data_IF_742738996415
#
_entry.id   IF_742738996415
#
_cell.length_a   1.000
_cell.length_b   1.000
_cell.length_c   1.000
_cell.angle_alpha   90.00
_cell.angle_beta   90.00
_cell.angle_gamma   90.00
#
_symmetry.space_group_name_H-M   'P 1'
#
loop_
_entity.id
_entity.type
_entity.pdbx_description
1 polymer ?
#
# COMPACT_ATOMS: atom_id res chain seq x y z
N UNK A 1 -4.08 15.32 -7.93
CA UNK A 1 -2.64 15.83 -7.16
C UNK A 1 -2.18 14.29 -6.67
N UNK A 2 -0.83 14.29 -7.28
CA UNK A 2 -0.15 12.84 -6.87
C UNK A 2 -0.22 13.36 -5.35
N UNK A 3 -0.56 12.42 -3.92
CA UNK A 3 -0.35 12.73 -2.50
C UNK A 3 1.06 12.30 -2.31
N UNK A 4 1.90 12.85 -1.24
CA UNK A 4 3.49 12.58 -0.90
C UNK A 4 3.57 11.07 -1.21
N UNK A 5 4.94 10.74 -1.45
CA UNK A 5 5.92 9.63 -1.90
C UNK A 5 5.18 8.82 -0.18
N UNK A 6 4.39 7.70 -0.33
CA UNK A 6 3.54 7.15 0.32
C UNK A 6 4.88 5.79 1.20
N UNK A 7 5.74 5.97 0.97
CA UNK A 7 6.98 4.92 1.63
C UNK A 7 6.69 4.62 2.73
N UNK A 8 6.39 3.48 3.08
CA UNK A 8 6.09 3.06 4.88
C UNK A 8 4.49 3.54 5.05
N UNK A 9 4.05 4.18 4.33
CA UNK A 9 2.83 4.41 4.87
C UNK A 9 1.66 3.23 5.07
N UNK A 10 0.70 3.43 5.42
CA UNK A 10 -0.21 2.04 6.19
C UNK A 10 -1.55 3.10 5.95
N UNK A 11 -2.74 2.68 5.84
CA UNK A 11 -3.74 2.21 5.71
C UNK A 11 -4.77 1.31 7.00
N UNK A 12 -5.53 1.94 7.43
CA UNK A 12 -6.89 0.79 8.50
C UNK A 12 -8.14 1.29 8.21
N UNK A 13 -8.97 0.54 7.51
CA UNK A 13 -10.75 1.08 7.36
C UNK A 13 -11.58 -0.25 7.43
N UNK A 14 -12.81 -0.40 7.20
CA UNK A 14 -13.80 -1.69 7.21
C UNK A 14 -14.22 -1.48 6.00
N UNK A 15 -13.79 -0.99 4.66
CA UNK A 15 -13.38 -1.56 3.70
C UNK A 15 -12.43 -0.84 2.84
N UNK A 16 -11.79 -1.73 2.13
CA UNK A 16 -10.83 -1.04 1.43
C UNK A 16 -10.64 -1.21 -0.12
N UNK A 17 -10.95 -0.26 -1.07
CA UNK A 17 -10.73 -0.76 -2.57
C UNK A 17 -9.36 -0.98 -3.35
N UNK A 18 -8.60 -2.13 -3.80
CA UNK A 18 -7.95 -2.30 -4.02
C UNK A 18 -7.23 -2.70 -5.49
N UNK A 19 -6.48 -2.38 -6.46
CA UNK A 19 -6.11 -2.96 -7.37
C UNK A 19 -4.79 -2.99 -7.42
N UNK A 20 -4.07 -4.07 -7.88
CA UNK A 20 -2.90 -4.55 -8.16
C UNK A 20 -2.77 -5.40 -9.55
N UNK A 21 -1.45 -5.80 -10.68
CA UNK A 21 -1.07 -6.94 -11.47
C UNK A 21 -1.17 -8.21 -10.81
N UNK A 22 -0.85 -8.30 -9.57
CA UNK A 22 -0.98 -9.93 -9.00
C UNK A 22 -0.85 -9.17 -7.47
N UNK A 23 -2.56 -10.52 -7.63
CA UNK A 23 -2.86 -10.69 -6.24
C UNK A 23 -2.48 -12.16 -5.54
N UNK A 24 -1.91 -11.93 -4.08
CA UNK A 24 -1.57 -12.97 -3.27
C UNK A 24 -2.70 -13.17 -2.45
N UNK A 25 -3.82 -14.66 -1.82
CA UNK A 25 -4.33 -14.73 -0.67
C UNK A 25 -2.89 -15.72 -0.11
N UNK A 26 -3.11 -15.30 0.98
CA UNK A 26 -2.35 -16.06 2.14
C UNK A 26 -3.21 -17.47 2.99
N UNK A 27 -2.92 -18.29 3.69
CA UNK A 27 -3.80 -18.94 4.52
C UNK A 27 -3.78 -17.96 5.84
N UNK A 28 -5.83 -18.37 6.61
CA UNK A 28 -5.71 -17.36 7.44
C UNK A 28 -4.83 -18.08 8.45
N UNK A 29 -4.43 -17.02 9.32
CA UNK A 29 -3.68 -16.45 10.47
C UNK A 29 -4.65 -15.94 12.01
N UNK A 30 -4.12 -16.59 13.03
CA UNK A 30 -4.44 -15.72 14.34
C UNK A 30 -3.96 -14.43 14.58
N UNK A 31 -4.82 -13.41 14.68
CA UNK A 31 -3.79 -12.44 14.91
C UNK A 31 -4.18 -12.10 16.63
N UNK A 32 -2.54 -11.69 17.27
CA UNK A 32 -2.67 -12.00 18.68
C UNK A 32 -3.14 -10.53 18.94
N UNK A 33 -3.08 -9.52 18.57
CA UNK A 33 -3.70 -8.04 19.17
C UNK A 33 -5.56 -7.63 18.99
N UNK A 34 -5.45 -8.01 17.69
CA UNK A 34 -7.29 -8.05 17.48
C UNK A 34 -7.99 -9.06 17.98
N UNK A 35 -7.72 -10.25 19.23
CA UNK A 35 -7.81 -11.76 19.19
C UNK A 35 -8.59 -12.69 17.91
N UNK A 36 -8.35 -12.22 16.69
CA UNK A 36 -9.69 -12.59 15.78
C UNK A 36 -8.45 -13.70 14.62
N UNK A 37 -9.34 -14.32 13.67
CA UNK A 37 -8.85 -14.63 12.74
C UNK A 37 -8.63 -14.20 11.64
N UNK A 38 -7.26 -13.56 10.93
CA UNK A 38 -7.34 -12.87 9.94
C UNK A 38 -6.80 -13.80 8.29
N UNK A 39 -7.33 -12.44 7.84
CA UNK A 39 -7.01 -13.21 5.95
C UNK A 39 -5.65 -12.51 5.61
N UNK A 40 -4.55 -12.96 5.85
CA UNK A 40 -3.64 -12.15 5.22
C UNK A 40 -3.60 -12.17 3.37
N UNK A 41 -3.07 -10.75 3.11
CA UNK A 41 -3.03 -10.64 1.37
C UNK A 41 -1.89 -10.16 1.09
N UNK A 42 -1.39 -10.19 0.00
CA UNK A 42 -0.21 -9.57 -0.93
C UNK A 42 -0.94 -8.50 -2.16
N UNK A 43 -0.47 -7.48 -2.93
CA UNK A 43 -0.36 -7.14 -3.81
C UNK A 43 1.01 -6.69 -3.97
N UNK A 44 1.54 -7.72 -5.45
CA UNK A 44 2.96 -7.46 -5.70
C UNK A 44 3.14 -6.88 -6.35
N UNK A 45 2.39 -6.23 -7.88
CA UNK A 45 2.86 -5.30 -8.09
C UNK A 45 1.78 -4.02 -8.30
N UNK A 46 2.88 -3.11 -9.24
CA UNK A 46 1.65 -1.99 -8.69
C UNK A 46 0.41 -1.84 -7.65
N UNK A 47 0.46 -2.12 -6.37
CA UNK A 47 -0.37 -1.78 -5.66
C UNK A 47 -1.27 -0.83 -5.34
N UNK A 48 -2.42 -0.20 -5.46
CA UNK A 48 -3.36 0.16 -4.88
C UNK A 48 -4.32 0.10 -3.93
N UNK A 49 -3.98 0.81 -2.78
CA UNK A 49 -5.31 0.55 -1.80
C UNK A 49 -5.69 1.82 -1.42
N UNK A 50 -7.27 2.06 -1.47
CA UNK A 50 -8.20 3.30 -1.01
C UNK A 50 -9.26 2.90 0.10
N UNK A 51 -9.22 3.71 1.17
CA UNK A 51 -10.56 3.62 2.20
C UNK A 51 -11.69 3.97 1.75
N UNK A 52 -12.79 3.14 1.64
CA UNK A 52 -14.24 3.22 1.27
C UNK A 52 -14.91 3.63 1.79
N UNK A 53 -14.88 2.65 3.30
CA UNK A 53 -15.60 3.04 4.49
C UNK A 53 -14.07 3.00 5.75
N UNK A 54 -14.00 4.47 6.29
CA UNK A 54 -13.06 4.75 7.64
C UNK A 54 -13.51 3.55 8.32
N UNK A 55 -12.80 3.06 9.91
CA UNK A 55 -13.40 2.22 10.79
C UNK A 55 -14.20 3.57 11.88
N UNK A 56 -15.23 2.91 12.47
CA UNK A 56 -16.13 4.02 13.21
C UNK A 56 -15.36 5.07 14.59
N UNK A 57 -14.57 4.11 15.01
CA UNK A 57 -13.26 4.54 16.09
C UNK A 57 -12.03 4.65 15.50
N UNK A 58 -11.50 5.16 14.80
CA UNK A 58 -9.94 5.15 14.33
C UNK A 58 -9.26 4.63 15.97
N UNK A 59 -9.46 5.91 16.89
CA UNK A 59 -8.46 6.66 18.02
C UNK A 59 -8.74 4.86 18.94
N UNK A 60 -9.40 4.53 19.03
CA UNK A 60 -9.69 2.94 19.79
C UNK A 60 -9.34 1.96 19.16
N UNK A 61 -9.98 1.95 17.60
CA UNK A 61 -10.14 0.86 17.12
C UNK A 61 -8.45 0.33 16.50
N UNK A 62 -7.67 1.63 15.76
CA UNK A 62 -6.69 1.59 14.65
C UNK A 62 -5.92 0.36 15.19
N UNK A 63 -5.26 -0.28 14.83
CA UNK A 63 -4.31 -1.12 15.38
C UNK A 63 -2.85 -0.66 15.45
N UNK A 64 -2.49 1.02 14.29
CA UNK A 64 -1.18 1.33 13.97
C UNK A 64 -1.69 2.92 14.13
N UNK A 65 -1.12 3.47 15.11
CA UNK A 65 -1.77 5.19 15.34
C UNK A 65 -1.25 6.10 14.12
N UNK A 66 -0.20 5.23 13.52
CA UNK A 66 0.22 6.10 12.44
C UNK A 66 -0.39 5.63 10.81
N UNK A 67 -1.38 4.57 10.98
CA UNK A 67 -2.19 4.61 9.56
C UNK A 67 -2.87 5.65 9.20
N UNK A 68 -3.37 5.72 8.22
CA UNK A 68 -4.00 6.72 7.65
C UNK A 68 -5.77 6.01 7.92
N UNK A 69 -6.24 6.56 8.57
CA UNK A 69 -7.84 6.49 8.50
C UNK A 69 -9.06 6.68 8.28
N UNK A 70 -8.77 8.27 7.36
CA UNK A 70 -9.77 8.74 6.83
C UNK A 70 -10.83 8.15 5.46
N UNK A 71 -11.80 7.97 5.02
CA UNK A 71 -12.40 8.38 3.53
C UNK A 71 -11.61 8.83 2.58
N UNK A 72 -11.35 7.90 1.57
CA UNK A 72 -10.91 8.80 0.47
C UNK A 72 -8.88 8.93 0.61
N UNK A 73 -8.62 8.25 1.80
CA UNK A 73 -7.31 8.10 2.07
C UNK A 73 -6.66 6.74 1.15
N UNK A 74 -5.31 7.05 0.66
CA UNK A 74 -5.08 5.75 -0.19
C UNK A 74 -3.50 5.82 0.02
N UNK A 75 -2.79 4.42 -0.37
CA UNK A 75 -1.37 4.27 -0.48
C UNK A 75 -1.26 3.64 -1.99
N UNK A 76 0.19 3.80 -2.42
CA UNK A 76 0.48 3.13 -3.64
C UNK A 76 1.83 2.65 -3.76
N UNK A 77 2.52 1.31 -3.91
CA UNK A 77 3.69 1.67 -3.99
C UNK A 77 3.60 -0.15 -4.85
N UNK A 78 5.31 -0.10 -5.13
CA UNK A 78 5.60 -1.74 -5.98
C UNK A 78 5.07 -2.47 -5.59
N UNK A 79 4.86 -3.00 -4.07
CA UNK A 79 4.48 -4.20 -3.16
C UNK A 79 3.08 -3.66 -1.93
N UNK A 80 2.36 -4.13 -1.50
CA UNK A 80 1.54 -3.84 -0.19
C UNK A 80 1.91 -4.97 0.16
N UNK A 81 1.25 -5.08 1.44
CA UNK A 81 1.02 -6.00 2.04
C UNK A 81 0.17 -6.09 3.34
N UNK A 82 -0.89 -6.75 3.73
CA UNK A 82 -1.69 -6.48 4.91
C UNK A 82 -2.89 -7.80 5.25
N UNK A 83 -3.85 -7.63 5.44
CA UNK A 83 -4.66 -8.17 6.18
C UNK A 83 -5.98 -7.95 6.41
N UNK A 84 -6.91 -8.49 6.24
CA UNK A 84 -8.60 -8.32 6.61
C UNK A 84 -9.23 -9.40 7.85
N UNK A 85 -10.18 -8.76 8.55
CA UNK A 85 -10.97 -9.59 9.50
C UNK A 85 -11.86 -10.52 8.90
N UNK A 86 -12.05 -9.98 7.57
CA UNK A 86 -13.34 -11.05 6.81
C UNK A 86 -12.60 -12.17 5.84
N UNK A 87 -13.36 -12.78 4.87
CA UNK A 87 -12.27 -13.64 3.84
C UNK A 87 -12.33 -12.76 2.22
N UNK A 88 -11.54 -12.43 2.20
CA UNK A 88 -11.06 -11.97 0.59
C UNK A 88 -11.36 -12.53 -0.54
N UNK A 89 -12.50 -12.01 -1.23
CA UNK A 89 -12.98 -12.65 -1.96
C UNK A 89 -12.32 -12.51 -3.27
N UNK A 90 -12.27 -13.38 -4.67
CA UNK A 90 -11.02 -13.91 -5.60
C UNK A 90 -11.32 -12.20 -6.74
N UNK A 91 -10.43 -11.59 -6.69
CA UNK A 91 -10.75 -9.96 -7.56
C UNK A 91 -11.07 -10.38 -8.35
N UNK A 92 -11.25 -9.35 -9.27
CA UNK A 92 -11.90 -9.18 -11.09
C UNK A 92 -10.72 -8.47 -11.40
N UNK A 93 -10.59 -9.16 -12.44
CA UNK A 93 -9.66 -9.19 -13.62
C UNK A 93 -10.12 -8.08 -14.51
N UNK A 94 -9.54 -7.17 -14.60
CA UNK A 94 -9.85 -5.98 -15.82
C UNK A 94 -9.11 -5.08 -16.51
N UNK A 95 -9.12 -4.11 -17.79
CA UNK A 95 -8.05 -2.99 -17.87
C UNK A 95 -8.21 -2.52 -17.24
N UNK A 96 -7.33 -2.02 -16.35
CA UNK A 96 -6.81 -0.58 -15.50
C UNK A 96 -6.24 0.78 -16.53
N UNK A 97 -5.08 0.40 -17.59
CA UNK A 97 -4.88 1.12 -18.51
C UNK A 97 -4.35 0.18 -19.81
N UNK A 98 -4.96 0.90 -20.76
CA UNK A 98 -4.97 0.03 -22.02
C UNK A 98 -4.03 -0.72 -22.57
N UNK A 99 -2.94 -0.89 -21.81
CA UNK A 99 -1.93 -2.00 -22.43
C UNK A 99 -2.04 -3.39 -21.30
N UNK A 100 -2.36 -3.19 -20.19
CA UNK A 100 -2.16 -4.45 -19.01
C UNK A 100 -3.75 -4.70 -18.10
N UNK A 101 -3.32 -5.87 -17.80
CA UNK A 101 -4.93 -5.94 -16.96
C UNK A 101 -4.36 -6.01 -15.99
N UNK A 102 -5.48 -5.23 -14.82
CA UNK A 102 -5.23 -5.31 -13.06
C UNK A 102 -6.13 -6.04 -12.48
N UNK A 103 -5.60 -7.02 -11.32
CA UNK A 103 -7.14 -7.21 -10.45
C UNK A 103 -7.51 -5.97 -9.28
N UNK A 104 -8.67 -6.15 -9.48
CA UNK A 104 -9.99 -5.46 -8.54
C UNK A 104 -10.50 -6.00 -7.27
N UNK A 105 -10.89 -5.46 -6.69
CA UNK A 105 -11.18 -5.92 -5.40
C UNK A 105 -11.58 -5.28 -4.18
N UNK A 106 -12.10 -5.41 -3.04
CA UNK A 106 -11.96 -4.93 -1.58
C UNK A 106 -12.08 -6.10 -0.89
N UNK A 107 -11.80 -5.50 -0.16
CA UNK A 107 -11.31 -5.97 2.01
C UNK A 107 -12.30 -5.73 2.48
N UNK A 108 -12.69 -6.52 3.80
CA UNK A 108 -14.20 -6.11 4.51
C UNK A 108 -13.68 -6.51 5.87
N UNK A 109 -14.95 -5.73 6.87
CA UNK A 109 -14.60 -5.62 8.02
C UNK A 109 -13.24 -5.15 8.13
N UNK A 110 -12.54 -4.98 9.65
CA UNK A 110 -11.21 -4.37 9.85
C UNK A 110 -9.87 -4.70 9.08
N UNK A 111 -10.11 -4.06 7.88
CA UNK A 111 -8.50 -4.32 7.23
C UNK A 111 -7.03 -3.10 7.51
N UNK A 112 -6.17 -3.71 7.51
CA UNK A 112 -4.87 -2.97 6.98
C UNK A 112 -3.94 -3.54 6.12
N UNK A 113 -3.33 -2.72 5.26
CA UNK A 113 -2.67 -2.18 4.34
C UNK A 113 -1.36 -1.33 4.01
N UNK A 114 -0.26 -1.86 3.99
CA UNK A 114 1.14 -0.98 4.15
C UNK A 114 2.01 -1.27 2.94
N UNK A 115 2.78 -0.28 2.73
CA UNK A 115 3.65 0.04 1.15
C UNK A 115 4.91 -0.86 2.30
N UNK A 116 5.43 -1.99 1.12
CA UNK A 116 6.50 -2.58 2.00
C UNK A 116 7.08 -1.95 0.60
N UNK A 117 8.15 -0.70 1.23
CA UNK A 117 9.38 -0.10 0.21
C UNK A 117 10.55 -1.04 0.09
N UNK A 118 11.10 -1.54 -1.26
CA UNK A 118 12.49 -2.06 -1.05
C UNK A 118 13.62 -1.09 -0.61
N UNK A 119 14.52 -1.41 0.15
CA UNK A 119 15.44 -1.19 0.98
C UNK A 119 16.40 0.13 0.15
N UNK A 120 16.02 0.16 -1.48
CA UNK A 120 16.41 1.21 -1.78
C UNK A 120 15.65 2.33 -2.22
N UNK A 121 14.58 2.02 -2.51
CA UNK A 121 13.64 3.65 -2.89
C UNK A 121 13.36 4.37 -1.49
N UNK A 122 13.36 3.11 -0.68
CA UNK A 122 13.28 3.91 0.91
C UNK A 122 14.44 4.93 1.09
N UNK A 123 15.88 4.43 0.75
CA UNK A 123 16.79 5.07 0.95
C UNK A 123 16.98 6.56 -0.01
N UNK A 124 16.26 6.51 -1.16
CA UNK A 124 16.22 7.66 -2.39
C UNK A 124 14.97 8.25 -1.77
N UNK A 125 14.14 8.07 -0.61
CA UNK A 125 12.58 8.63 -0.65
C UNK A 125 12.81 10.10 -0.14
N UNK A 126 12.67 11.13 -0.74
CA UNK A 126 12.24 12.61 -0.09
C UNK A 126 12.57 12.99 1.33
N UNK A 127 11.46 11.88 1.72
CA UNK A 127 11.45 12.27 3.33
C UNK A 127 12.97 11.74 4.09
N UNK A 128 13.51 10.66 3.51
CA UNK A 128 14.58 10.18 4.28
C UNK A 128 15.93 11.04 3.33
N UNK A 129 15.83 11.50 2.64
CA UNK A 129 17.53 12.59 2.19
C UNK A 129 16.95 13.66 2.74
N UNK A 130 15.67 14.52 3.07
CA UNK A 130 15.33 15.80 4.09
C UNK A 130 16.03 15.62 5.34
N UNK A 131 16.08 14.94 6.05
CA UNK A 131 16.07 13.83 7.30
C UNK A 131 18.14 13.29 7.10
N UNK A 132 18.45 13.04 6.07
CA UNK A 132 20.01 12.83 6.11
C UNK A 132 20.59 12.86 4.70
N UNK A 133 20.86 14.72 4.87
CA UNK A 133 21.34 15.60 3.87
C UNK A 133 22.75 14.37 3.46
N UNK A 134 23.42 13.64 3.82
CA UNK A 134 24.88 13.02 3.59
C UNK A 134 24.55 11.60 3.05
N UNK A 135 23.31 11.37 2.66
CA UNK A 135 23.00 10.43 1.71
C UNK A 135 23.37 10.80 0.16
N UNK A 136 24.46 10.33 -0.49
CA UNK A 136 24.60 10.95 -1.95
C UNK A 136 23.53 9.99 -2.21
N UNK A 137 23.23 10.64 -3.49
CA UNK A 137 22.08 10.22 -4.66
C UNK A 137 23.00 9.55 -5.73
N UNK A 138 22.58 8.03 -5.41
CA UNK A 138 22.47 7.26 -6.02
C UNK A 138 22.01 7.21 -7.91
N UNK A 139 22.39 8.14 -8.36
CA UNK A 139 21.92 8.40 -9.75
C UNK A 139 22.17 6.93 -10.18
N UNK A 140 20.53 6.50 -10.45
CA UNK A 140 20.81 5.17 -11.31
C UNK A 140 20.84 5.76 -12.85
N UNK A 141 22.16 5.02 -13.32
CA UNK A 141 22.34 5.28 -14.66
C UNK A 141 21.49 5.33 -16.03
N UNK A 142 20.60 3.84 -15.17
CA UNK A 142 19.53 3.82 -16.52
C UNK A 142 18.39 4.93 -16.78
N UNK A 143 18.20 5.73 -15.73
CA UNK A 143 17.55 7.30 -15.61
C UNK A 143 18.56 8.32 -15.85
N UNK A 144 19.69 8.20 -16.98
CA UNK A 144 19.99 9.12 -17.30
C UNK A 144 19.37 10.27 -18.31
N UNK A 145 19.31 11.08 -17.71
CA UNK A 145 18.87 12.57 -18.59
C UNK A 145 19.88 12.86 -19.64
N UNK A 146 19.48 12.56 -20.64
CA UNK A 146 20.41 13.28 -21.69
C UNK A 146 20.46 14.94 -21.48
N UNK A 147 21.12 15.13 -20.65
CA UNK A 147 21.34 16.36 -20.95
C UNK A 147 22.19 16.89 -21.68
N UNK A 148 21.52 17.64 -22.85
CA UNK A 148 21.97 18.08 -23.73
C UNK A 148 20.94 19.68 -23.70
N UNK A 149 22.26 20.55 -23.41
CA UNK A 149 22.03 22.12 -24.19
C UNK A 149 21.71 23.02 -23.08
N UNK A 150 22.87 23.42 -22.28
CA UNK A 150 23.02 24.29 -21.78
C UNK A 150 24.33 25.00 -23.07
#
# INVERSE_FOLDING_TARGET
MAKKSNICSSVEGNNLSFNTRQFFSKPPIFNEILKKRVYPFKLGINGYVEIETPIEDPEKTAVYTTSLTEKGDSIQGGSIDGWSTRPIKPPTKGAATGTHSASFGSLKGHSYAHVESPHRDHLQSADIQARHPQVIEIINPIYGFDLKEI
#
